data_IF_490119128425
#
_entry.id   IF_490119128425
#
_cell.length_a   1.000
_cell.length_b   1.000
_cell.length_c   1.000
_cell.angle_alpha   90.00
_cell.angle_beta   90.00
_cell.angle_gamma   90.00
#
_symmetry.space_group_name_H-M   'P 1'
#
loop_
_entity.id
_entity.type
_entity.pdbx_description
1 polymer ?
#
# COMPACT_ATOMS: atom_id res chain seq x y z
N UNK A 1 -4.64 -30.29 -31.22
CA UNK A 1 -4.99 -29.76 -29.89
C UNK A 1 -3.18 -29.79 -29.05
N UNK A 2 -2.39 -28.72 -28.75
CA UNK A 2 -1.56 -28.44 -27.98
C UNK A 2 -2.02 -28.58 -26.69
N UNK A 3 -1.23 -29.31 -25.56
CA UNK A 3 -1.62 -29.71 -24.41
C UNK A 3 -0.32 -28.49 -23.83
N UNK A 4 -0.92 -27.19 -23.19
CA UNK A 4 -0.40 -26.74 -22.34
C UNK A 4 0.31 -27.65 -21.64
N UNK A 5 1.59 -27.59 -21.79
CA UNK A 5 3.21 -27.30 -20.49
C UNK A 5 2.87 -26.23 -19.22
N UNK A 6 1.70 -27.02 -18.42
CA UNK A 6 1.36 -25.70 -17.57
C UNK A 6 2.63 -25.35 -16.21
N UNK A 7 3.93 -24.69 -16.30
CA UNK A 7 5.32 -24.83 -15.80
C UNK A 7 4.97 -23.56 -14.86
N UNK A 8 5.03 -23.94 -13.22
CA UNK A 8 4.76 -22.73 -12.23
C UNK A 8 6.11 -22.57 -11.53
N UNK A 9 6.11 -21.18 -11.19
CA UNK A 9 7.43 -21.01 -10.16
C UNK A 9 6.84 -20.85 -8.70
N UNK A 10 7.95 -21.36 -8.01
CA UNK A 10 7.31 -21.54 -6.64
C UNK A 10 8.57 -20.70 -6.07
N UNK A 11 8.89 -20.16 -4.96
CA UNK A 11 9.46 -20.06 -3.59
C UNK A 11 9.95 -21.01 -2.86
N UNK A 12 11.11 -21.37 -2.73
CA UNK A 12 11.55 -22.26 -1.58
C UNK A 12 11.86 -21.38 -0.03
N UNK A 13 11.54 -21.81 0.89
CA UNK A 13 12.01 -21.56 2.62
C UNK A 13 13.47 -21.04 2.51
N UNK A 14 14.66 -21.57 1.35
CA UNK A 14 15.69 -20.68 1.25
C UNK A 14 16.09 -19.49 0.67
N UNK A 15 15.03 -19.17 0.06
CA UNK A 15 15.06 -18.03 -0.94
C UNK A 15 14.86 -18.72 -2.29
N UNK A 16 15.04 -19.43 -3.10
CA UNK A 16 15.19 -20.08 -3.90
C UNK A 16 14.13 -20.10 -5.13
N UNK A 17 14.27 -19.69 -5.47
CA UNK A 17 13.06 -19.67 -7.23
C UNK A 17 13.22 -20.83 -7.71
N UNK A 18 12.01 -21.53 -8.02
CA UNK A 18 12.08 -23.43 -8.65
C UNK A 18 11.08 -23.10 -9.79
N UNK A 19 11.06 -24.24 -11.01
CA UNK A 19 10.07 -24.47 -11.74
C UNK A 19 9.72 -25.25 -11.73
N UNK A 20 8.37 -25.53 -11.44
CA UNK A 20 8.06 -27.08 -11.52
C UNK A 20 7.31 -27.06 -12.82
N UNK A 21 7.85 -28.19 -13.44
CA UNK A 21 7.29 -28.90 -15.12
C UNK A 21 5.91 -29.16 -14.71
N UNK A 22 5.62 -29.78 -16.26
CA UNK A 22 4.23 -30.69 -16.35
C UNK A 22 4.15 -31.89 -15.37
N UNK A 23 5.50 -32.49 -15.81
CA UNK A 23 6.17 -34.36 -15.54
C UNK A 23 5.96 -34.16 -13.45
N UNK A 24 6.25 -33.05 -13.21
CA UNK A 24 6.85 -32.77 -11.22
C UNK A 24 7.99 -32.37 -11.49
N UNK A 25 8.71 -32.26 -12.59
CA UNK A 25 10.40 -32.35 -11.90
C UNK A 25 10.29 -30.71 -11.30
N UNK A 26 11.39 -30.65 -10.80
CA UNK A 26 11.72 -29.27 -10.05
C UNK A 26 12.75 -28.59 -10.39
N UNK A 27 12.73 -27.97 -11.59
CA UNK A 27 14.31 -27.27 -11.80
C UNK A 27 14.67 -26.11 -10.96
N UNK A 28 16.09 -25.42 -10.70
CA UNK A 28 15.75 -23.67 -11.22
C UNK A 28 15.32 -22.84 -11.55
N UNK A 29 14.55 -21.96 -11.16
CA UNK A 29 14.02 -21.04 -12.49
C UNK A 29 15.55 -19.73 -12.66
N UNK A 30 16.19 -20.11 -13.26
CA UNK A 30 17.16 -18.97 -13.54
C UNK A 30 17.13 -17.49 -14.07
N UNK A 31 17.11 -16.54 -13.45
CA UNK A 31 16.81 -15.12 -13.65
C UNK A 31 17.61 -14.74 -14.68
N UNK A 32 16.52 -14.17 -15.57
CA UNK A 32 16.77 -13.50 -17.31
C UNK A 32 17.31 -12.59 -16.63
N UNK A 33 17.12 -11.71 -15.33
CA UNK A 33 17.86 -10.68 -15.20
C UNK A 33 19.51 -10.60 -14.95
N UNK A 34 19.32 -9.65 -15.76
CA UNK A 34 21.12 -9.02 -14.76
C UNK A 34 21.17 -8.24 -13.94
N UNK A 35 20.85 -8.74 -12.35
CA UNK A 35 20.84 -7.92 -11.26
C UNK A 35 21.79 -6.99 -11.17
N UNK A 36 23.40 -7.39 -11.15
CA UNK A 36 24.33 -6.42 -11.33
C UNK A 36 23.97 -5.64 -12.04
N UNK A 37 24.18 -5.47 -13.26
CA UNK A 37 23.71 -4.29 -14.16
C UNK A 37 22.88 -2.96 -13.45
N UNK A 38 21.48 -4.05 -13.10
CA UNK A 38 21.00 -2.92 -12.66
C UNK A 38 21.07 -2.20 -11.21
N UNK A 39 21.69 -3.16 -10.34
CA UNK A 39 22.19 -2.03 -8.95
C UNK A 39 23.02 -1.22 -9.26
N UNK A 40 24.13 -1.80 -10.27
CA UNK A 40 24.80 -0.65 -10.69
C UNK A 40 24.64 0.60 -11.93
N UNK A 41 23.21 0.61 -11.96
CA UNK A 41 22.68 1.47 -12.95
C UNK A 41 22.47 3.02 -12.18
N UNK A 42 23.02 4.20 -12.71
CA UNK A 42 23.30 5.05 -11.86
C UNK A 42 21.71 5.66 -12.20
N UNK A 43 21.34 6.94 -11.13
CA UNK A 43 20.15 7.62 -11.38
C UNK A 43 20.03 8.35 -12.85
N UNK A 44 20.87 8.95 -13.14
CA UNK A 44 20.62 9.66 -14.45
C UNK A 44 20.20 8.38 -15.83
N UNK A 45 20.69 7.49 -15.69
CA UNK A 45 20.77 6.39 -16.33
C UNK A 45 19.17 6.10 -15.89
N UNK A 46 18.52 5.79 -15.09
CA UNK A 46 17.44 5.01 -14.56
C UNK A 46 16.52 6.17 -14.66
N UNK A 47 16.53 7.23 -15.19
CA UNK A 47 15.72 8.43 -15.35
C UNK A 47 15.77 8.64 -16.94
N UNK A 48 16.88 8.57 -17.69
CA UNK A 48 16.68 8.25 -18.75
C UNK A 48 16.14 7.19 -19.44
N UNK A 49 16.13 6.18 -18.87
CA UNK A 49 15.54 4.70 -19.55
C UNK A 49 14.19 5.26 -19.08
N UNK A 50 13.40 5.63 -17.85
CA UNK A 50 11.99 5.66 -17.64
C UNK A 50 11.64 6.73 -19.02
N UNK A 51 12.29 7.85 -18.78
CA UNK A 51 11.79 9.14 -20.21
C UNK A 51 11.79 8.11 -21.37
N UNK A 52 12.52 6.96 -21.71
CA UNK A 52 12.37 6.44 -23.24
C UNK A 52 11.32 5.70 -23.47
N UNK A 53 10.77 5.26 -21.98
CA UNK A 53 9.55 3.68 -21.90
C UNK A 53 8.23 5.12 -22.02
N UNK A 54 7.57 5.10 -23.35
CA UNK A 54 6.73 5.70 -24.00
C UNK A 54 5.48 5.29 -22.69
N UNK A 55 5.46 4.18 -22.13
CA UNK A 55 3.81 3.97 -21.67
C UNK A 55 4.28 4.50 -20.13
N UNK A 56 5.64 4.43 -19.47
CA UNK A 56 5.94 4.69 -17.73
C UNK A 56 7.02 5.71 -18.27
N UNK A 57 6.91 7.19 -18.21
CA UNK A 57 7.33 8.67 -18.34
C UNK A 57 7.38 9.00 -16.93
N UNK A 58 8.33 9.74 -16.57
CA UNK A 58 8.18 10.41 -15.13
C UNK A 58 7.21 11.19 -14.93
N UNK A 59 6.69 11.67 -13.86
CA UNK A 59 5.62 12.51 -14.14
C UNK A 59 6.18 14.10 -14.36
N UNK A 60 5.85 14.85 -14.70
CA UNK A 60 6.28 16.14 -14.75
C UNK A 60 5.69 17.01 -13.33
N UNK A 61 6.64 18.09 -12.91
CA UNK A 61 6.19 18.41 -11.52
C UNK A 61 4.86 19.07 -11.23
N UNK A 62 4.37 19.68 -12.76
CA UNK A 62 3.18 20.12 -12.96
C UNK A 62 2.09 19.09 -12.19
N UNK A 63 2.46 17.45 -12.86
CA UNK A 63 1.64 16.48 -12.75
C UNK A 63 1.36 16.18 -11.38
N UNK A 64 2.30 16.20 -10.77
CA UNK A 64 2.67 15.44 -9.19
C UNK A 64 2.19 16.80 -8.56
N UNK A 65 1.99 17.93 -8.73
CA UNK A 65 1.10 19.04 -7.95
C UNK A 65 -0.13 18.40 -8.33
N UNK A 66 -0.95 18.12 -9.01
CA UNK A 66 -2.16 18.18 -9.62
C UNK A 66 -2.56 16.42 -8.99
N UNK A 67 -1.28 15.75 -8.63
CA UNK A 67 -2.06 14.50 -7.25
C UNK A 67 -2.63 14.60 -6.14
N UNK A 68 -3.95 14.65 -5.94
CA UNK A 68 -4.21 14.74 -4.42
C UNK A 68 -3.99 13.31 -3.81
N UNK A 69 -2.87 13.29 -2.79
CA UNK A 69 -2.41 11.84 -2.01
C UNK A 69 -3.74 11.51 -1.27
N UNK A 70 -3.39 10.27 -0.79
CA UNK A 70 -5.13 9.89 -0.22
C UNK A 70 -3.59 9.82 1.29
N UNK A 71 -4.33 10.24 2.38
CA UNK A 71 -4.15 10.28 3.50
C UNK A 71 -3.43 8.95 4.18
N UNK A 72 -2.43 8.64 4.78
CA UNK A 72 -2.11 6.96 4.84
C UNK A 72 -2.49 6.98 6.39
N UNK A 73 -3.54 5.81 6.50
CA UNK A 73 -3.88 6.01 8.00
C UNK A 73 -3.37 5.44 8.77
N UNK A 74 -1.84 4.47 8.63
CA UNK A 74 -1.02 3.83 9.22
C UNK A 74 -0.22 4.99 9.58
N UNK A 75 0.41 5.84 8.75
CA UNK A 75 1.29 6.91 8.95
C UNK A 75 0.92 7.41 10.03
N UNK A 76 -0.35 8.23 10.06
CA UNK A 76 -1.42 9.22 11.00
C UNK A 76 -1.75 8.32 11.86
N UNK A 77 -1.75 7.03 12.54
CA UNK A 77 -2.34 6.45 13.75
C UNK A 77 -0.57 6.46 14.72
N UNK A 78 0.40 5.78 13.64
CA UNK A 78 2.21 5.38 14.10
C UNK A 78 2.14 7.09 14.64
N UNK A 79 2.27 8.42 13.69
CA UNK A 79 2.60 9.72 15.01
C UNK A 79 1.92 9.91 15.94
N UNK A 80 0.67 9.30 15.93
CA UNK A 80 -0.19 9.92 17.03
C UNK A 80 0.16 8.30 18.29
N UNK A 81 1.15 7.69 18.10
CA UNK A 81 1.51 6.42 18.42
C UNK A 81 0.47 5.61 19.11
N UNK A 82 -0.48 5.21 18.96
CA UNK A 82 -1.67 4.79 19.24
C UNK A 82 -1.64 2.97 18.25
N UNK A 83 -1.83 2.13 19.26
CA UNK A 83 -2.22 0.93 18.33
C UNK A 83 -3.75 0.76 17.45
N UNK A 84 -3.45 -0.12 17.02
CA UNK A 84 -4.98 -0.23 15.22
C UNK A 84 -6.60 -0.23 16.42
N UNK A 85 -6.40 -0.97 17.39
CA UNK A 85 -7.83 -0.57 18.26
C UNK A 85 -7.63 0.81 19.23
N UNK A 86 -6.93 1.23 19.54
CA UNK A 86 -6.63 2.08 20.13
C UNK A 86 -7.23 3.28 18.94
N UNK A 87 -6.66 3.36 18.19
CA UNK A 87 -7.02 4.12 16.46
C UNK A 87 -8.69 4.42 16.54
N UNK A 88 -8.66 3.02 16.29
CA UNK A 88 -10.43 2.46 15.82
C UNK A 88 -11.11 2.97 17.12
N UNK A 89 -11.13 2.65 18.06
CA UNK A 89 -11.89 2.89 19.04
C UNK A 89 -12.02 4.58 19.08
N UNK A 90 -10.70 5.31 19.18
CA UNK A 90 -11.16 6.66 19.80
C UNK A 90 -11.76 7.76 18.23
N UNK A 91 -11.22 7.27 17.04
CA UNK A 91 -11.80 8.24 15.84
C UNK A 91 -13.19 7.13 15.41
N UNK A 92 -14.08 6.18 15.88
CA UNK A 92 -14.83 5.51 16.09
C UNK A 92 -14.68 5.01 13.88
N UNK A 93 -13.93 4.22 13.75
CA UNK A 93 -13.26 3.90 12.57
C UNK A 93 -13.54 2.44 12.77
N UNK A 94 -14.27 1.02 12.27
CA UNK A 94 -14.53 -0.01 12.39
C UNK A 94 -12.82 -0.74 12.22
N UNK A 95 -12.06 -1.54 13.25
CA UNK A 95 -10.77 -1.80 13.21
C UNK A 95 -10.38 -3.05 11.92
N UNK A 96 -11.68 -3.40 11.20
CA UNK A 96 -11.44 -4.41 9.97
C UNK A 96 -11.04 -3.24 9.06
N UNK A 97 -11.99 -1.75 9.36
CA UNK A 97 -11.61 -1.20 8.17
C UNK A 97 -10.03 -0.56 7.93
N UNK A 98 -10.04 -0.09 9.21
CA UNK A 98 -8.64 0.41 9.40
C UNK A 98 -7.34 -0.26 8.89
N UNK A 99 -7.55 -1.76 9.05
CA UNK A 99 -6.54 -2.85 8.51
C UNK A 99 -6.66 -3.23 7.22
N UNK A 100 -7.70 -3.01 6.65
CA UNK A 100 -7.56 -2.88 5.07
C UNK A 100 -7.54 -1.68 4.60
N UNK A 101 -7.55 -0.60 4.81
CA UNK A 101 -6.82 0.64 4.57
C UNK A 101 -5.05 0.33 5.15
N UNK A 102 -4.69 0.39 5.94
CA UNK A 102 -3.35 -0.04 6.44
C UNK A 102 -2.42 -1.17 5.12
N UNK A 103 -3.03 -2.13 4.99
CA UNK A 103 -2.93 -2.79 4.04
C UNK A 103 -2.61 -3.10 2.40
N UNK A 104 -3.68 -2.06 2.51
CA UNK A 104 -3.87 -1.93 0.74
C UNK A 104 -4.83 -2.40 0.31
N UNK A 105 -5.75 -3.47 0.82
CA UNK A 105 -6.91 -3.94 0.08
C UNK A 105 -8.07 -2.75 0.09
N UNK A 106 -8.01 -1.62 0.81
CA UNK A 106 -9.21 -0.91 0.15
C UNK A 106 -8.39 0.52 0.34
N UNK A 107 -9.03 1.74 -0.39
CA UNK A 107 -8.35 2.96 -0.38
C UNK A 107 -9.07 3.78 0.68
N UNK A 108 -8.85 4.55 1.74
CA UNK A 108 -9.80 5.78 2.28
C UNK A 108 -10.48 6.51 1.10
N UNK A 109 -11.95 6.46 0.95
CA UNK A 109 -12.09 7.59 0.24
C UNK A 109 -13.29 8.46 0.58
N UNK A 110 -14.08 9.57 0.17
CA UNK A 110 -15.15 10.02 0.47
C UNK A 110 -14.95 11.12 1.76
N UNK A 111 -16.66 10.97 3.00
CA UNK A 111 -16.57 11.25 3.94
C UNK A 111 -14.88 10.44 5.21
N UNK A 112 -14.25 9.40 4.74
CA UNK A 112 -13.29 8.85 5.64
C UNK A 112 -12.13 9.29 5.10
N UNK A 113 -11.82 9.96 3.80
CA UNK A 113 -10.74 10.28 3.73
C UNK A 113 -10.94 11.66 3.89
N UNK A 114 -11.82 12.99 4.39
CA UNK A 114 -11.73 13.68 4.93
C UNK A 114 -11.25 13.81 6.30
N UNK A 115 -12.40 12.53 7.28
CA UNK A 115 -11.87 12.23 8.47
C UNK A 115 -10.54 12.41 8.86
N UNK A 116 -9.64 11.53 7.87
CA UNK A 116 -8.52 11.08 8.15
C UNK A 116 -7.82 12.22 7.91
N UNK A 117 -7.92 13.26 7.04
CA UNK A 117 -7.10 15.04 6.89
C UNK A 117 -7.19 15.43 8.66
N UNK A 118 -8.68 15.72 8.49
CA UNK A 118 -8.96 16.34 10.24
C UNK A 118 -8.36 15.73 11.02
N UNK A 119 -8.06 14.48 11.36
CA UNK A 119 -7.35 12.89 12.38
C UNK A 119 -6.08 13.86 11.99
N UNK A 120 -5.38 13.78 11.14
CA UNK A 120 -3.91 14.21 10.74
C UNK A 120 -3.61 15.44 11.24
N UNK A 121 -4.56 16.05 10.77
CA UNK A 121 -3.80 18.17 11.18
C UNK A 121 -3.98 18.37 12.89
N UNK A 122 -5.44 17.93 13.46
CA UNK A 122 -6.11 18.36 14.32
C UNK A 122 -6.91 17.09 15.02
N UNK A 123 -6.28 16.34 16.07
CA UNK A 123 -7.04 14.91 16.58
C UNK A 123 -7.90 15.16 17.42
N UNK A 124 -7.59 16.38 18.31
CA UNK A 124 -8.12 16.76 19.24
C UNK A 124 -9.69 17.11 19.25
N UNK A 125 -9.89 17.63 17.85
CA UNK A 125 -10.84 18.79 17.74
C UNK A 125 -11.90 17.65 17.27
N UNK A 126 -11.36 16.08 16.63
CA UNK A 126 -12.33 14.65 16.36
C UNK A 126 -12.69 14.53 17.23
N UNK A 127 -11.87 13.90 18.45
CA UNK A 127 -11.75 13.63 20.02
C UNK A 127 -13.18 14.59 20.39
N UNK A 128 -13.17 15.72 21.03
CA UNK A 128 -14.08 16.48 21.35
C UNK A 128 -15.18 16.74 21.00
N UNK A 129 -15.37 16.58 19.33
CA UNK A 129 -16.49 16.00 18.77
C UNK A 129 -17.34 14.76 18.73
N UNK A 130 -16.62 13.69 19.11
CA UNK A 130 -16.82 12.95 19.37
C UNK A 130 -17.61 11.81 20.55
N UNK A 131 -16.82 13.01 21.90
CA UNK A 131 -17.02 13.18 22.93
C UNK A 131 -18.47 13.67 23.55
N UNK A 132 -19.01 14.85 22.83
CA UNK A 132 -20.07 15.55 22.73
C UNK A 132 -21.18 14.87 22.18
N UNK A 133 -21.15 13.89 21.39
CA UNK A 133 -22.33 13.22 21.07
C UNK A 133 -22.87 12.13 21.16
N UNK A 134 -22.12 11.37 22.49
CA UNK A 134 -22.30 10.87 23.40
C UNK A 134 -23.07 11.08 24.47
N UNK A 135 -23.09 12.27 25.19
CA UNK A 135 -23.30 12.68 25.96
C UNK A 135 -24.95 13.01 25.58
N UNK A 136 -25.43 13.40 24.78
CA UNK A 136 -26.89 13.51 23.91
C UNK A 136 -27.83 12.37 23.96
N UNK A 137 -27.20 10.75 24.30
CA UNK A 137 -27.62 9.74 23.81
C UNK A 137 -28.73 9.76 25.08
N UNK A 138 -30.00 9.88 25.50
CA UNK A 138 -31.00 9.39 26.28
C UNK A 138 -30.72 7.76 26.37
N UNK A 139 -30.38 7.50 27.57
CA UNK A 139 -30.59 6.23 27.95
C UNK A 139 -32.01 5.96 27.71
N UNK A 140 -32.82 4.91 26.84
CA UNK A 140 -33.71 4.51 26.57
C UNK A 140 -33.89 2.79 27.42
#
# INVERSE_FOLDING_TARGET
>A
MSGHDTVRARLEPDGRVVQVLADGTVVPLESRTDWARLAAMTEEEIEANARADPDNPPLTAEELARMRPVPDAKAIRERLRLTQEQFAARFAVPLGTLRDWERGARTPAGPARTLLRVIDHNPGAVIEALAGADRERPTG
#
